data_IF_621732410892
#
_entry.id   IF_621732410892
#
_cell.length_a   1.000
_cell.length_b   1.000
_cell.length_c   1.000
_cell.angle_alpha   90.00
_cell.angle_beta   90.00
_cell.angle_gamma   90.00
#
_symmetry.space_group_name_H-M   'P 1'
#
loop_
_entity.id
_entity.type
_entity.pdbx_description
1 polymer ?
#
# COMPACT_ATOMS: atom_id res chain seq x y z
N UNK A 1 1.40 -10.60 -41.83
CA UNK A 1 0.65 -9.62 -40.82
C UNK A 1 0.42 -10.89 -39.08
N UNK A 2 0.60 -9.97 -38.17
CA UNK A 2 0.90 -10.82 -36.87
C UNK A 2 -0.98 -10.64 -36.23
N UNK A 3 -0.52 -11.91 -35.67
CA UNK A 3 -1.80 -12.42 -35.05
C UNK A 3 -1.29 -13.29 -33.62
N UNK A 4 -2.63 -12.77 -32.70
CA UNK A 4 -2.24 -13.78 -31.11
C UNK A 4 -2.17 -14.98 -30.95
N UNK A 5 -2.72 -15.42 -31.82
CA UNK A 5 -2.62 -17.05 -31.84
C UNK A 5 -0.89 -16.94 -31.77
N UNK A 6 -0.02 -16.54 -32.94
CA UNK A 6 1.48 -16.46 -32.97
C UNK A 6 2.23 -15.93 -31.77
N UNK A 7 1.57 -14.83 -31.14
CA UNK A 7 2.20 -14.26 -30.10
C UNK A 7 2.26 -15.30 -28.81
N UNK A 8 0.65 -15.85 -28.61
CA UNK A 8 0.44 -16.80 -27.83
C UNK A 8 1.28 -17.89 -27.29
N UNK A 9 1.33 -18.71 -28.58
CA UNK A 9 2.19 -19.93 -29.23
C UNK A 9 3.76 -19.77 -28.72
N UNK A 10 4.25 -18.32 -29.26
CA UNK A 10 5.58 -18.05 -28.89
C UNK A 10 5.92 -18.00 -26.99
N UNK A 11 5.30 -17.29 -26.83
CA UNK A 11 5.41 -17.49 -25.58
C UNK A 11 4.97 -19.00 -24.58
N UNK A 12 3.82 -19.48 -25.42
CA UNK A 12 3.82 -20.77 -24.38
C UNK A 12 5.08 -21.52 -24.77
N UNK A 13 5.45 -21.56 -26.10
CA UNK A 13 7.06 -22.46 -26.08
C UNK A 13 8.21 -21.60 -25.48
N UNK A 14 7.88 -20.60 -24.72
CA UNK A 14 9.24 -20.44 -23.95
C UNK A 14 9.90 -19.08 -24.86
N UNK A 15 9.62 -18.62 -26.09
CA UNK A 15 10.33 -17.74 -26.37
C UNK A 15 9.81 -16.36 -26.01
N UNK A 16 11.10 -15.43 -26.23
CA UNK A 16 10.91 -14.22 -26.12
C UNK A 16 9.74 -13.29 -26.93
N UNK A 17 8.79 -12.37 -26.33
CA UNK A 17 8.29 -11.77 -26.99
C UNK A 17 9.00 -10.12 -27.34
N UNK A 18 8.96 -9.92 -28.77
CA UNK A 18 9.27 -8.81 -29.45
C UNK A 18 8.36 -7.25 -28.88
N UNK A 19 9.11 -6.37 -28.31
CA UNK A 19 8.81 -5.39 -28.43
C UNK A 19 7.30 -4.61 -29.60
N UNK A 20 7.41 -5.00 -30.58
CA UNK A 20 6.40 -5.31 -31.72
C UNK A 20 4.98 -5.77 -31.20
N UNK A 21 5.50 -7.42 -31.02
CA UNK A 21 4.50 -7.96 -30.20
C UNK A 21 3.69 -7.49 -28.97
N UNK A 22 4.63 -7.13 -27.94
CA UNK A 22 3.86 -7.00 -26.80
C UNK A 22 3.02 -5.66 -27.29
N UNK A 23 3.21 -4.56 -27.69
CA UNK A 23 2.39 -3.17 -28.35
C UNK A 23 1.36 -4.15 -29.08
N UNK A 24 1.30 -4.81 -30.24
CA UNK A 24 0.47 -5.38 -30.60
C UNK A 24 -0.57 -6.01 -29.42
N UNK A 25 0.07 -6.69 -28.74
CA UNK A 25 -0.90 -7.07 -27.71
C UNK A 25 -2.29 -5.76 -26.89
N UNK A 26 -0.94 -5.10 -26.09
CA UNK A 26 -1.56 -3.90 -25.26
C UNK A 26 -2.60 -2.87 -25.80
N UNK A 27 -2.29 -2.82 -27.17
CA UNK A 27 -2.99 -1.68 -27.99
C UNK A 27 -4.14 -2.16 -28.82
N UNK A 28 -3.91 -3.89 -29.15
CA UNK A 28 -5.28 -4.62 -29.62
C UNK A 28 -6.24 -4.97 -27.89
N UNK A 29 -6.01 -5.48 -27.30
CA UNK A 29 -6.36 -5.65 -26.32
C UNK A 29 -7.36 -4.27 -25.39
N UNK A 30 -6.91 -3.34 -25.65
CA UNK A 30 -7.42 -2.48 -24.74
C UNK A 30 -8.65 -1.56 -25.99
N UNK A 31 -8.26 -1.68 -27.43
CA UNK A 31 -8.69 -1.87 -28.37
C UNK A 31 -9.97 -2.16 -28.52
N UNK A 32 -10.75 -3.64 -27.93
CA UNK A 32 -11.17 -4.96 -28.21
C UNK A 32 -10.96 -5.53 -29.41
N UNK A 33 -10.32 -5.30 -29.98
CA UNK A 33 -9.84 -6.22 -31.34
C UNK A 33 -9.49 -7.56 -30.33
N UNK A 34 -8.28 -7.67 -29.32
CA UNK A 34 -7.91 -8.88 -29.00
C UNK A 34 -9.08 -9.43 -27.49
N UNK A 35 -9.85 -10.41 -28.18
CA UNK A 35 -10.63 -10.90 -26.92
C UNK A 35 -10.01 -11.15 -25.86
N UNK A 36 -11.07 -11.70 -24.77
CA UNK A 36 -10.58 -12.06 -23.39
C UNK A 36 -9.93 -13.29 -23.12
N UNK A 37 -10.73 -13.82 -23.96
CA UNK A 37 -9.62 -15.62 -24.10
C UNK A 37 -8.50 -16.04 -24.85
N UNK A 38 -7.59 -15.05 -25.56
CA UNK A 38 -6.79 -14.67 -25.90
C UNK A 38 -5.83 -14.04 -24.97
N UNK A 39 -6.64 -12.92 -24.32
CA UNK A 39 -5.43 -12.16 -23.13
C UNK A 39 -5.41 -13.29 -22.14
N UNK A 40 -6.22 -14.08 -21.52
CA UNK A 40 -6.52 -14.94 -20.87
C UNK A 40 -5.41 -15.99 -20.98
N UNK A 41 -5.23 -16.40 -21.95
CA UNK A 41 -3.87 -17.56 -22.61
C UNK A 41 -2.93 -16.94 -22.21
N UNK A 42 -2.72 -15.93 -23.15
CA UNK A 42 -1.18 -14.97 -22.91
C UNK A 42 -1.07 -14.85 -21.21
N UNK A 43 -1.85 -14.55 -20.97
CA UNK A 43 -1.65 -14.41 -19.40
C UNK A 43 -1.10 -15.40 -18.69
N UNK A 44 -1.68 -16.86 -18.85
CA UNK A 44 -1.28 -17.97 -18.06
C UNK A 44 0.26 -18.73 -18.63
N UNK A 45 0.13 -18.02 -20.36
CA UNK A 45 1.80 -18.69 -21.00
C UNK A 45 2.82 -17.97 -20.13
N UNK A 46 2.46 -16.51 -19.93
CA UNK A 46 3.83 -15.71 -19.25
C UNK A 46 3.68 -16.27 -17.52
N UNK A 47 2.46 -16.40 -16.93
CA UNK A 47 2.78 -17.09 -15.50
C UNK A 47 3.58 -18.59 -15.32
N UNK A 48 3.48 -19.06 -16.48
CA UNK A 48 4.13 -20.75 -16.69
C UNK A 48 5.58 -20.45 -17.41
N UNK A 49 6.03 -19.45 -18.20
CA UNK A 49 7.03 -19.16 -19.17
C UNK A 49 7.93 -18.33 -18.16
N UNK A 50 7.31 -17.29 -17.92
CA UNK A 50 7.76 -15.73 -17.02
C UNK A 50 8.38 -15.17 -18.33
N UNK A 51 8.59 -13.84 -17.95
CA UNK A 51 9.36 -12.67 -18.67
C UNK A 51 10.40 -12.64 -18.66
N UNK A 52 11.27 -12.02 -19.28
CA UNK A 52 12.68 -11.57 -19.26
C UNK A 52 12.54 -10.08 -18.78
N UNK A 53 13.39 -9.23 -18.25
CA UNK A 53 13.90 -7.97 -17.41
C UNK A 53 12.99 -7.11 -18.67
N UNK A 54 13.55 -7.24 -19.92
CA UNK A 54 13.33 -5.97 -21.10
C UNK A 54 11.72 -6.38 -21.35
N UNK A 55 11.08 -7.61 -21.24
CA UNK A 55 9.62 -8.05 -21.79
C UNK A 55 8.72 -7.20 -20.82
N UNK A 56 9.38 -7.65 -19.59
CA UNK A 56 8.76 -6.90 -18.44
C UNK A 56 8.59 -5.18 -18.43
N UNK A 57 9.74 -4.59 -18.47
CA UNK A 57 9.76 -3.33 -18.47
C UNK A 57 8.94 -2.95 -19.90
N UNK A 58 9.40 -3.90 -21.30
CA UNK A 58 8.29 -3.27 -22.01
C UNK A 58 6.85 -3.08 -22.11
N UNK A 59 6.46 -4.33 -21.67
CA UNK A 59 5.16 -4.33 -21.33
C UNK A 59 4.60 -3.27 -20.28
N UNK A 60 5.01 -2.85 -19.38
CA UNK A 60 4.95 -1.79 -18.40
C UNK A 60 4.63 -0.79 -18.81
N UNK A 61 6.01 -0.19 -19.91
CA UNK A 61 5.94 1.26 -20.32
C UNK A 61 4.65 1.00 -21.57
N UNK A 62 4.33 -0.06 -22.40
CA UNK A 62 2.51 -0.30 -23.25
C UNK A 62 1.59 0.19 -22.69
N UNK A 63 1.78 -0.40 -21.19
CA UNK A 63 0.69 -0.63 -20.56
C UNK A 63 0.85 1.19 -19.75
N UNK A 64 1.36 1.86 -19.17
CA UNK A 64 1.62 3.10 -19.06
C UNK A 64 1.13 4.36 -20.37
N UNK A 65 1.78 3.89 -21.68
CA UNK A 65 0.98 4.68 -22.46
C UNK A 65 0.00 4.20 -22.87
N UNK A 66 -0.68 3.58 -22.46
CA UNK A 66 -2.45 3.40 -22.84
C UNK A 66 -3.21 3.97 -22.81
N UNK A 67 -3.19 4.75 -21.59
CA UNK A 67 -4.12 6.08 -21.51
C UNK A 67 -3.20 7.59 -21.14
N UNK A 68 -3.63 8.07 -20.06
CA UNK A 68 -2.80 9.49 -19.76
C UNK A 68 -1.73 9.34 -18.56
N UNK A 69 -0.63 9.56 -19.33
CA UNK A 69 0.37 10.18 -18.31
C UNK A 69 0.56 11.85 -17.68
N UNK A 70 0.39 11.41 -16.88
CA UNK A 70 0.80 12.51 -15.68
C UNK A 70 2.56 13.14 -16.49
N UNK A 71 2.33 14.03 -16.73
CA UNK A 71 3.71 15.11 -16.40
C UNK A 71 3.64 16.36 -15.57
N UNK A 72 4.42 15.83 -14.24
CA UNK A 72 4.76 16.83 -13.25
C UNK A 72 5.75 17.67 -13.31
N UNK A 73 6.83 17.80 -14.66
CA UNK A 73 7.41 18.58 -14.85
C UNK A 73 7.55 20.00 -14.26
N UNK A 74 5.86 20.74 -14.42
CA UNK A 74 5.77 22.32 -13.52
C UNK A 74 6.09 22.51 -12.25
N UNK A 75 5.82 21.05 -12.04
CA UNK A 75 5.84 21.46 -9.69
C UNK A 75 7.91 20.86 -9.67
N UNK A 76 8.35 22.32 -9.37
CA UNK A 76 9.34 22.29 -9.18
C UNK A 76 9.95 21.50 -7.79
N UNK A 77 11.19 20.90 -8.20
CA UNK A 77 11.35 19.91 -6.98
C UNK A 77 11.81 18.33 -7.41
N UNK A 78 11.72 17.71 -6.48
CA UNK A 78 11.89 16.49 -6.99
C UNK A 78 11.01 15.63 -6.02
N UNK A 79 9.85 15.06 -7.41
CA UNK A 79 8.85 14.17 -6.74
C UNK A 79 9.13 12.89 -6.52
N UNK A 80 8.92 12.34 -5.45
CA UNK A 80 9.20 10.82 -5.02
C UNK A 80 7.37 10.22 -4.01
N UNK A 81 7.83 9.26 -5.27
CA UNK A 81 6.01 8.27 -4.63
C UNK A 81 6.41 7.49 -3.87
N UNK A 82 5.47 6.64 -2.90
CA UNK A 82 5.85 5.99 -2.06
C UNK A 82 4.39 4.41 -2.63
N UNK A 83 4.40 3.83 -2.83
CA UNK A 83 3.90 2.07 -3.09
C UNK A 83 4.02 1.46 -1.96
N UNK A 84 2.99 0.89 -1.52
CA UNK A 84 2.75 0.08 -0.48
C UNK A 84 1.97 -1.75 -1.57
N UNK A 85 2.75 -2.54 -1.00
CA UNK A 85 2.00 -3.58 -1.74
C UNK A 85 0.74 -4.41 -1.14
N UNK A 86 0.30 -3.78 -0.01
CA UNK A 86 -0.79 -3.59 0.67
C UNK A 86 -0.52 -4.60 2.04
N UNK A 87 -1.51 -4.14 3.05
CA UNK A 87 -1.22 -4.65 4.85
C UNK A 87 -2.04 -4.65 5.57
N UNK A 88 -2.45 -5.02 6.41
CA UNK A 88 -3.34 -4.86 7.78
C UNK A 88 -2.74 -3.30 8.86
N UNK A 89 -3.53 -2.11 8.99
CA UNK A 89 -3.29 -1.29 9.77
C UNK A 89 -1.52 -0.33 8.96
N UNK A 90 -1.97 -0.70 7.62
CA UNK A 90 -0.84 0.21 6.88
C UNK A 90 -1.34 1.44 6.74
N UNK A 91 -0.91 2.22 7.52
CA UNK A 91 -1.39 4.12 7.53
C UNK A 91 -0.33 4.95 7.06
N UNK A 92 1.21 4.23 7.17
CA UNK A 92 2.21 4.64 6.72
C UNK A 92 2.19 6.33 6.00
N UNK A 93 1.34 5.89 4.56
CA UNK A 93 1.36 7.47 4.01
C UNK A 93 1.06 8.25 4.54
N UNK A 94 -0.03 8.38 5.62
CA UNK A 94 -0.34 9.60 6.11
C UNK A 94 0.57 9.94 6.86
N UNK A 95 1.88 9.17 7.65
CA UNK A 95 2.73 9.85 8.35
C UNK A 95 3.90 10.36 7.16
N UNK A 96 4.17 9.06 6.44
CA UNK A 96 5.28 9.47 5.54
C UNK A 96 5.31 10.50 4.47
N UNK A 97 4.05 10.74 4.01
CA UNK A 97 3.72 11.87 2.82
C UNK A 97 4.05 13.36 3.66
N UNK A 98 3.56 13.65 4.65
CA UNK A 98 3.63 14.50 5.66
C UNK A 98 5.65 14.48 5.46
N UNK A 99 5.78 13.87 6.38
CA UNK A 99 7.14 14.21 6.87
C UNK A 99 8.04 14.54 5.88
N UNK A 100 8.30 13.80 4.76
CA UNK A 100 8.83 14.13 3.57
C UNK A 100 9.12 15.43 3.02
N UNK A 101 7.55 15.80 2.88
CA UNK A 101 6.86 17.12 2.37
C UNK A 101 7.54 18.08 3.03
N UNK A 102 7.15 17.80 4.70
CA UNK A 102 8.00 18.98 5.27
C UNK A 102 9.14 19.22 5.25
N UNK A 103 10.08 18.25 4.61
CA UNK A 103 11.58 18.90 4.20
C UNK A 103 11.87 18.90 3.06
N UNK A 104 10.88 19.47 2.28
CA UNK A 104 10.58 20.03 0.98
C UNK A 104 10.75 19.01 -0.17
N UNK A 105 10.39 17.58 -0.29
CA UNK A 105 10.42 16.83 -1.02
C UNK A 105 8.88 16.71 -1.54
N UNK A 106 8.62 16.65 -2.70
CA UNK A 106 7.12 16.60 -3.31
C UNK A 106 6.56 15.32 -3.62
N UNK A 107 5.29 15.47 -3.00
CA UNK A 107 4.86 14.47 -3.14
C UNK A 107 3.45 14.15 -3.73
N UNK A 108 3.50 13.84 -4.66
CA UNK A 108 2.11 13.99 -5.77
C UNK A 108 1.42 12.75 -5.96
N UNK A 109 0.31 12.13 -5.28
CA UNK A 109 0.44 10.57 -4.71
C UNK A 109 -1.09 10.10 -5.54
N UNK A 110 -1.56 9.54 -6.76
CA UNK A 110 -2.88 9.07 -6.93
C UNK A 110 -2.42 7.47 -6.22
N UNK A 111 -4.05 7.52 -5.24
CA UNK A 111 -4.04 5.88 -4.87
C UNK A 111 -5.50 5.63 -5.34
N UNK A 112 -5.68 4.62 -4.32
CA UNK A 112 -6.98 3.57 -4.88
C UNK A 112 -7.33 3.31 -3.53
N UNK A 113 -8.83 2.28 -3.30
CA UNK A 113 -9.73 2.08 -1.88
C UNK A 113 -9.31 0.44 -1.74
N UNK A 114 -9.45 0.39 -0.79
CA UNK A 114 -9.11 -1.12 0.15
C UNK A 114 -9.91 -2.16 -0.54
N UNK A 115 -9.79 -3.06 -0.78
CA UNK A 115 -10.92 -4.56 -0.88
C UNK A 115 -10.27 -5.57 -0.24
N UNK A 116 -11.30 -6.73 -0.16
CA UNK A 116 -10.62 -7.61 1.05
C UNK A 116 -10.18 -7.00 2.35
N UNK A 117 -8.92 -7.53 2.81
CA UNK A 117 -8.53 -7.74 4.20
C UNK A 117 -7.58 -6.74 4.19
N UNK A 118 -7.01 -6.38 3.22
CA UNK A 118 -6.34 -4.88 3.38
C UNK A 118 -7.22 -3.25 3.35
N UNK A 119 -6.83 -2.42 3.71
CA UNK A 119 -7.62 -0.94 4.07
C UNK A 119 -6.85 -0.15 2.65
N UNK A 120 -7.55 0.28 2.37
CA UNK A 120 -7.14 1.57 1.14
C UNK A 120 -6.80 3.31 1.81
N UNK A 121 -6.18 4.08 1.28
CA UNK A 121 -5.45 4.87 1.65
C UNK A 121 -6.97 5.90 1.64
N UNK A 122 -7.30 5.63 0.13
CA UNK A 122 -8.27 6.70 0.16
C UNK A 122 -9.53 6.85 1.56
N UNK A 123 -9.97 5.40 1.60
CA UNK A 123 -11.11 5.29 2.18
C UNK A 123 -10.66 5.88 4.20
N UNK A 124 -9.73 5.82 4.28
CA UNK A 124 -8.91 6.49 5.72
C UNK A 124 -9.10 7.88 5.37
N UNK A 125 -8.97 8.62 4.35
CA UNK A 125 -8.61 10.09 4.09
C UNK A 125 -10.08 10.44 4.02
N UNK A 126 -10.88 9.74 3.28
CA UNK A 126 -12.53 10.17 3.28
C UNK A 126 -12.83 10.20 5.03
N UNK A 127 -12.90 9.29 5.55
CA UNK A 127 -12.92 9.33 7.08
C UNK A 127 -12.66 10.64 7.48
N UNK A 128 -11.89 11.91 7.25
CA UNK A 128 -11.81 13.03 7.79
C UNK A 128 -13.22 13.62 7.24
N UNK A 129 -13.56 14.13 8.31
CA UNK A 129 -14.70 15.26 7.82
C UNK A 129 -14.93 15.98 7.08
N UNK A 130 -15.42 16.33 5.62
CA UNK A 130 -15.16 17.16 4.83
C UNK A 130 -13.83 17.05 3.69
N UNK A 131 -13.40 15.80 4.05
CA UNK A 131 -12.00 16.04 3.10
C UNK A 131 -12.82 14.97 1.51
N UNK A 132 -12.11 15.59 0.34
CA UNK A 132 -12.11 15.16 -0.81
C UNK A 132 -11.46 14.38 -1.19
N UNK A 133 -11.35 13.63 -1.95
CA UNK A 133 -10.52 12.68 -2.67
C UNK A 133 -10.39 13.04 -4.18
N UNK A 134 -10.99 13.73 -4.57
CA UNK A 134 -11.67 14.38 -5.76
C UNK A 134 -10.93 15.67 -5.76
N UNK A 135 -9.82 15.60 -6.57
CA UNK A 135 -8.79 17.04 -7.03
C UNK A 135 -8.94 17.29 -8.83
N UNK A 136 -9.37 17.89 -8.87
CA UNK A 136 -8.70 18.80 -10.38
C UNK A 136 -7.06 18.80 -10.45
N UNK A 137 -6.62 18.24 -11.99
CA UNK A 137 -5.48 18.46 -12.33
C UNK A 137 -4.43 19.86 -11.96
N UNK A 138 -5.62 20.92 -12.37
CA UNK A 138 -4.82 22.34 -11.53
C UNK A 138 -4.68 21.85 -10.39
N UNK A 139 -5.64 22.11 -9.76
CA UNK A 139 -6.05 22.24 -8.06
C UNK A 139 -4.67 20.76 -7.59
N UNK A 140 -4.70 20.03 -8.19
CA UNK A 140 -3.37 18.54 -7.74
C UNK A 140 -2.37 19.40 -7.83
N UNK A 141 -2.07 19.95 -9.17
CA UNK A 141 -0.73 20.76 -9.34
C UNK A 141 -0.23 21.67 -8.53
N UNK A 142 -1.41 22.90 -8.18
CA UNK A 142 -1.16 23.86 -7.34
C UNK A 142 -0.76 23.46 -5.83
N UNK A 143 -1.36 22.43 -5.53
CA UNK A 143 -1.09 21.76 -4.09
C UNK A 143 0.21 21.50 -3.71
N UNK A 144 0.81 20.14 -4.54
CA UNK A 144 1.82 19.58 -4.84
C UNK A 144 2.82 21.03 -4.94
N UNK A 145 2.88 22.31 -5.57
CA UNK A 145 3.80 22.95 -5.78
C UNK A 145 3.52 23.90 -4.71
N UNK A 146 2.65 23.98 -3.55
CA UNK A 146 2.66 24.99 -2.48
C UNK A 146 2.89 24.56 -1.49
N UNK A 147 2.00 23.33 -1.23
CA UNK A 147 2.05 22.84 0.76
C UNK A 147 3.52 21.08 0.46
N UNK A 148 3.60 21.02 -0.61
CA UNK A 148 4.61 20.10 -1.01
C UNK A 148 3.96 18.25 -1.13
N UNK A 149 2.56 18.10 -0.31
CA UNK A 149 1.51 17.12 -0.71
C UNK A 149 0.72 16.72 -1.23
N UNK A 150 0.05 16.58 -1.83
CA UNK A 150 -1.39 15.98 -2.41
C UNK A 150 -2.10 14.05 -2.00
N UNK A 151 -2.52 13.67 -1.90
CA UNK A 151 -3.32 12.29 -2.22
C UNK A 151 -4.68 12.14 -3.11
N UNK A 152 -4.47 11.78 -3.79
CA UNK A 152 -6.02 11.75 -4.45
C UNK A 152 -6.30 10.66 -5.08
N UNK A 153 -7.33 10.43 -5.66
CA UNK A 153 -7.97 9.20 -6.47
C UNK A 153 -7.16 9.32 -7.96
N UNK A 154 -7.39 8.11 -8.37
CA UNK A 154 -6.75 7.92 -9.60
C UNK A 154 -7.90 8.60 -10.41
N UNK A 155 -7.40 9.31 -12.01
CA UNK A 155 -8.38 9.63 -12.71
C UNK A 155 -8.45 8.50 -13.95
N UNK A 156 -9.88 8.51 -14.18
CA UNK A 156 -10.25 7.61 -15.05
C UNK A 156 -10.06 6.72 -16.20
N UNK A 157 -8.77 7.96 -16.86
CA UNK A 157 -7.92 7.02 -17.90
C UNK A 157 -6.55 7.33 -17.72
N UNK A 158 -5.96 6.85 -16.42
CA UNK A 158 -5.23 6.37 -15.90
C UNK A 158 -4.45 4.89 -16.07
N UNK A 159 -3.87 3.95 -16.93
CA UNK A 159 -3.56 2.75 -17.09
C UNK A 159 -4.73 2.40 -17.86
N UNK A 160 -5.49 2.59 -18.62
CA UNK A 160 -6.94 1.58 -19.15
C UNK A 160 -6.64 -0.09 -19.24
N UNK A 161 -5.45 -0.20 -19.61
CA UNK A 161 -4.66 -1.69 -19.97
C UNK A 161 -4.40 -2.38 -18.92
N UNK A 162 -3.81 -1.69 -17.91
CA UNK A 162 -4.10 -2.30 -16.78
C UNK A 162 -5.18 -2.92 -15.73
N UNK A 163 -6.05 -1.56 -16.07
CA UNK A 163 -7.59 -1.97 -15.48
C UNK A 163 -8.31 -3.15 -16.34
N UNK A 164 -7.74 -3.36 -17.44
CA UNK A 164 -8.51 -3.97 -18.18
C UNK A 164 -8.27 -5.75 -18.08
N UNK A 165 -7.00 -5.68 -17.83
CA UNK A 165 -5.73 -6.81 -17.22
C UNK A 165 -5.97 -7.04 -16.31
N UNK A 166 -5.91 -6.24 -15.54
CA UNK A 166 -5.94 -7.00 -13.74
C UNK A 166 -7.74 -7.46 -13.83
N UNK A 167 -8.29 -7.22 -14.45
CA UNK A 167 -9.68 -7.38 -14.25
C UNK A 167 -9.83 -8.93 -14.70
N UNK A 168 -9.39 -9.45 -15.72
CA UNK A 168 -9.41 -10.63 -16.02
C UNK A 168 -8.59 -11.47 -15.29
N UNK A 169 -7.57 -11.29 -15.08
CA UNK A 169 -6.18 -12.10 -14.15
C UNK A 169 -6.99 -12.19 -12.87
N UNK A 170 -7.90 -11.65 -12.08
CA UNK A 170 -8.36 -11.98 -11.08
C UNK A 170 -9.59 -12.90 -10.98
N UNK A 171 -9.87 -12.80 -12.23
CA UNK A 171 -11.30 -14.29 -12.54
C UNK A 171 -9.98 -15.54 -13.46
N UNK A 172 -9.41 -15.37 -13.56
CA UNK A 172 -8.48 -16.16 -14.23
C UNK A 172 -7.49 -17.32 -13.52
N UNK A 173 -7.41 -17.08 -12.35
CA UNK A 173 -6.07 -17.38 -11.69
C UNK A 173 -4.75 -17.13 -12.32
N UNK A 174 -4.25 -16.01 -12.76
CA UNK A 174 -3.14 -15.62 -12.98
C UNK A 174 -2.73 -14.07 -12.49
N UNK A 175 -3.32 -13.83 -11.16
CA UNK A 175 -2.91 -12.82 -10.45
C UNK A 175 -1.64 -12.85 -9.93
N UNK A 176 -0.75 -14.45 -9.36
CA UNK A 176 0.38 -14.39 -8.70
C UNK A 176 1.17 -14.78 -9.49
N UNK A 177 1.89 -14.45 -10.48
CA UNK A 177 3.01 -13.85 -11.60
C UNK A 177 3.50 -13.07 -11.50
N UNK A 178 5.19 -12.76 -10.68
CA UNK A 178 5.87 -11.98 -10.56
C UNK A 178 5.69 -10.72 -11.49
N UNK A 179 5.67 -10.98 -12.87
CA UNK A 179 6.42 -10.24 -14.07
C UNK A 179 4.63 -9.60 -14.18
N UNK A 180 3.56 -9.99 -14.27
CA UNK A 180 2.44 -9.22 -14.32
C UNK A 180 2.08 -8.33 -12.78
N UNK A 181 2.48 -8.99 -12.17
CA UNK A 181 2.14 -8.14 -10.59
C UNK A 181 3.07 -7.13 -10.96
N UNK A 182 4.58 -7.11 -11.25
CA UNK A 182 5.19 -5.94 -11.31
C UNK A 182 4.62 -4.87 -12.40
N UNK A 183 4.37 -5.50 -13.48
CA UNK A 183 3.76 -4.43 -14.87
C UNK A 183 2.57 -3.63 -14.10
N UNK A 184 1.87 -4.25 -13.36
CA UNK A 184 0.50 -3.87 -13.21
C UNK A 184 1.08 -2.78 -11.59
N UNK A 185 2.01 -2.88 -10.97
CA UNK A 185 1.75 -1.70 -10.35
C UNK A 185 2.82 -0.75 -10.68
N UNK A 186 3.89 -1.14 -11.34
CA UNK A 186 4.68 -0.01 -11.96
C UNK A 186 4.20 0.94 -12.96
N UNK A 187 3.29 0.34 -14.09
CA UNK A 187 2.62 0.95 -14.87
C UNK A 187 1.93 2.16 -14.38
N UNK A 188 1.13 2.24 -13.41
CA UNK A 188 0.32 2.79 -12.83
C UNK A 188 1.21 4.28 -11.76
N UNK A 189 2.69 3.82 -11.32
CA UNK A 189 4.02 4.51 -10.80
C UNK A 189 4.39 5.05 -11.93
N UNK A 190 4.44 4.80 -12.59
CA UNK A 190 5.23 5.40 -14.36
C UNK A 190 4.33 6.49 -14.68
N UNK A 191 2.65 6.30 -15.04
CA UNK A 191 1.72 7.02 -15.27
C UNK A 191 1.27 8.46 -14.54
N UNK A 192 1.85 8.04 -13.17
CA UNK A 192 1.13 9.23 -12.07
C UNK A 192 2.76 10.18 -12.33
N UNK A 193 3.37 9.60 -12.65
CA UNK A 193 4.95 11.33 -13.43
C UNK A 193 5.91 11.46 -12.14
N UNK A 194 6.06 10.83 -11.35
CA UNK A 194 7.07 10.92 -10.11
C UNK A 194 8.24 10.57 -10.51
N UNK A 195 9.44 11.36 -10.20
CA UNK A 195 10.59 11.11 -10.67
C UNK A 195 11.18 9.70 -10.03
N UNK A 196 11.29 10.00 -8.86
CA UNK A 196 11.70 8.35 -7.75
C UNK A 196 10.42 7.72 -7.37
N UNK A 197 10.49 6.69 -7.12
CA UNK A 197 9.45 5.40 -6.69
C UNK A 197 9.78 4.47 -5.22
N UNK A 198 9.88 4.88 -4.43
CA UNK A 198 9.76 3.64 -3.32
C UNK A 198 8.60 2.79 -3.60
N UNK A 199 9.11 1.43 -3.03
CA UNK A 199 8.01 0.83 -3.04
C UNK A 199 8.26 -0.55 -1.46
N UNK A 200 7.31 -0.32 -0.63
CA UNK A 200 7.08 -0.92 0.20
C UNK A 200 6.39 -2.01 -0.06
N UNK A 201 7.50 -3.44 -0.43
CA UNK A 201 6.71 -4.74 -0.02
C UNK A 201 6.55 -5.68 0.85
N UNK A 202 5.51 -5.39 1.41
CA UNK A 202 4.88 -6.29 2.29
C UNK A 202 5.26 -7.99 2.36
N UNK A 203 5.51 -8.55 3.43
CA UNK A 203 6.09 -10.05 3.61
C UNK A 203 5.60 -10.88 5.00
N UNK A 204 4.60 -11.59 5.05
CA UNK A 204 3.74 -12.09 5.93
C UNK A 204 2.63 -12.71 5.47
N UNK A 205 1.62 -13.28 7.40
CA UNK A 205 0.80 -13.18 6.55
C UNK A 205 -0.59 -12.55 6.20
N UNK A 206 -0.52 -11.17 6.24
CA UNK A 206 -1.25 -10.14 5.96
C UNK A 206 -1.16 -9.69 4.58
N UNK A 207 0.05 -10.24 4.00
CA UNK A 207 0.30 -9.71 2.89
C UNK A 207 0.27 -10.33 1.46
N UNK A 208 0.19 -10.05 0.46
CA UNK A 208 0.30 -10.65 -1.02
C UNK A 208 1.51 -11.68 -0.96
N UNK A 209 2.60 -11.08 -0.60
CA UNK A 209 4.13 -12.21 -0.72
C UNK A 209 3.70 -12.67 0.94
N UNK A 210 4.25 -13.92 0.99
CA UNK A 210 4.36 -14.77 1.97
C UNK A 210 5.21 -15.29 2.28
N UNK A 211 6.63 -15.28 1.86
CA UNK A 211 7.67 -15.71 2.47
C UNK A 211 8.76 -14.63 1.90
N UNK A 212 10.13 -14.03 2.13
CA UNK A 212 11.13 -13.16 2.04
C UNK A 212 11.84 -13.26 0.66
N UNK A 213 11.83 -14.56 -0.13
CA UNK A 213 12.69 -14.58 -1.19
C UNK A 213 11.87 -14.34 -2.12
N UNK A 214 10.01 -14.54 -2.28
CA UNK A 214 9.16 -14.09 -3.29
C UNK A 214 9.15 -12.95 -3.48
N UNK A 215 9.15 -11.90 -2.18
CA UNK A 215 9.24 -10.30 -1.57
C UNK A 215 10.16 -9.87 -2.60
N UNK A 216 11.20 -10.30 -2.06
CA UNK A 216 12.76 -10.11 -3.05
C UNK A 216 12.55 -10.09 -4.44
N UNK A 217 11.92 -10.91 -4.98
CA UNK A 217 11.79 -11.31 -6.43
C UNK A 217 10.89 -10.47 -7.15
N UNK A 218 9.92 -9.82 -6.35
CA UNK A 218 8.70 -8.91 -7.17
C UNK A 218 9.33 -7.55 -6.84
N UNK A 219 9.91 -7.24 -5.50
CA UNK A 219 10.81 -6.37 -5.70
C UNK A 219 12.07 -5.34 -6.68
N UNK A 220 12.84 -6.89 -6.51
CA UNK A 220 13.62 -7.13 -7.88
C UNK A 220 13.61 -6.71 -9.11
N UNK A 221 12.03 -7.31 -9.76
CA UNK A 221 11.48 -6.83 -10.61
C UNK A 221 10.92 -5.58 -11.04
N UNK A 222 10.59 -5.31 -9.37
CA UNK A 222 10.08 -3.92 -9.75
C UNK A 222 10.95 -2.70 -10.00
N UNK A 223 11.96 -2.91 -9.08
CA UNK A 223 12.94 -1.93 -9.24
C UNK A 223 14.15 -1.97 -10.92
N UNK A 224 13.90 -2.98 -11.12
CA UNK A 224 14.44 -3.39 -12.38
C UNK A 224 13.64 -2.69 -13.64
N UNK A 225 12.48 -2.69 -13.50
CA UNK A 225 11.34 -2.09 -14.18
C UNK A 225 11.66 -0.12 -14.36
N UNK A 226 11.46 0.17 -12.84
CA UNK A 226 11.96 1.82 -12.87
C UNK A 226 13.38 2.07 -13.22
N UNK A 227 14.27 1.37 -12.82
CA UNK A 227 15.58 2.22 -13.72
C UNK A 227 15.76 1.82 -15.16
N UNK A 228 15.09 0.61 -15.72
CA UNK A 228 14.58 0.62 -16.82
C UNK A 228 14.56 1.80 -17.80
N UNK A 229 13.24 1.99 -17.40
CA UNK A 229 12.41 3.35 -17.99
C UNK A 229 12.83 5.26 -17.04
N UNK A 230 14.51 5.12 -16.44
CA UNK A 230 14.90 6.28 -16.05
C UNK A 230 14.26 6.56 -14.68
N UNK A 231 13.60 5.90 -13.92
CA UNK A 231 12.78 6.07 -12.70
C UNK A 231 13.65 5.69 -11.06
N UNK A 232 14.44 6.60 -10.74
CA UNK A 232 14.80 6.61 -9.66
C UNK A 232 13.92 5.62 -8.72
N UNK A 233 14.62 4.14 -8.49
CA UNK A 233 13.42 2.79 -7.69
C UNK A 233 14.37 2.51 -6.66
N UNK A 234 13.67 2.19 -5.46
CA UNK A 234 14.43 1.48 -4.17
C UNK A 234 13.09 0.62 -3.47
N UNK A 235 13.57 -0.19 -3.43
CA UNK A 235 12.22 -1.13 -2.39
C UNK A 235 12.85 -1.46 -1.11
N UNK A 236 11.66 -1.55 -0.19
CA UNK A 236 11.50 -2.01 1.39
C UNK A 236 11.25 -3.53 1.27
N UNK A 237 11.40 -4.67 1.67
CA UNK A 237 11.04 -5.53 2.50
C UNK A 237 10.65 -5.51 3.62
N UNK A 238 9.20 -5.21 4.10
CA UNK A 238 8.64 -4.85 5.58
C UNK A 238 8.06 -6.41 5.95
N UNK A 239 7.73 -6.16 7.35
CA UNK A 239 7.14 -7.37 7.60
C UNK A 239 5.61 -6.83 8.11
N UNK A 240 4.89 -8.40 7.49
CA UNK A 240 3.35 -8.34 7.52
C UNK A 240 2.60 -9.32 8.31
N UNK A 241 3.31 -10.39 9.24
CA UNK A 241 2.84 -10.73 10.31
C UNK A 241 2.03 -11.00 10.97
N UNK A 242 1.92 -9.44 11.74
CA UNK A 242 1.44 -8.99 12.67
C UNK A 242 0.93 -7.75 12.11
N UNK A 243 -0.60 -7.11 11.93
CA UNK A 243 -1.26 -5.89 11.99
C UNK A 243 0.19 -4.76 12.57
N UNK A 244 0.25 -3.84 11.71
CA UNK A 244 1.12 -2.78 11.68
C UNK A 244 0.27 -1.38 13.02
N UNK A 245 1.08 -1.32 13.77
CA UNK A 245 0.27 -0.82 14.44
C UNK A 245 -0.62 -1.23 15.49
N UNK A 246 -1.62 -0.45 16.39
CA UNK A 246 -2.92 -1.00 16.76
C UNK A 246 -3.86 -0.62 16.30
N UNK A 247 -4.15 0.30 15.50
CA UNK A 247 -5.38 0.38 15.09
C UNK A 247 -5.77 -0.29 13.58
N UNK A 248 -6.55 -0.49 13.27
CA UNK A 248 -7.06 -1.69 12.17
C UNK A 248 -8.71 -1.01 11.90
N UNK A 249 -8.84 0.24 11.02
CA UNK A 249 -9.91 0.83 10.71
C UNK A 249 -9.62 2.06 10.03
N UNK A 250 -10.84 2.97 9.14
CA UNK A 250 -10.44 4.22 8.81
C UNK A 250 -10.15 4.78 9.54
N UNK A 251 -11.14 5.69 10.35
CA UNK A 251 -10.73 6.45 11.45
C UNK A 251 -9.72 5.99 12.52
N UNK A 252 -10.00 5.05 12.79
CA UNK A 252 -8.75 4.77 13.64
C UNK A 252 -7.09 4.62 13.18
N UNK A 253 -7.29 4.34 12.13
CA UNK A 253 -5.82 4.90 11.32
C UNK A 253 -5.22 5.99 11.38
N UNK A 254 -6.37 6.93 10.99
CA UNK A 254 -6.06 8.33 10.45
C UNK A 254 -5.64 8.98 12.45
N UNK A 255 -6.33 8.51 13.76
CA UNK A 255 -6.54 8.61 14.70
C UNK A 255 -4.54 8.22 15.06
N UNK A 256 -4.39 7.29 14.53
CA UNK A 256 -2.87 6.26 15.21
C UNK A 256 -1.77 7.20 13.96
N UNK A 257 -2.18 7.03 13.47
CA UNK A 257 -1.15 8.35 12.18
C UNK A 257 -0.71 9.43 13.09
N UNK A 258 -1.74 10.44 13.41
CA UNK A 258 -1.56 11.64 14.09
C UNK A 258 -0.82 11.18 15.65
N UNK A 259 -1.04 10.17 16.15
CA UNK A 259 -0.19 10.06 17.67
C UNK A 259 1.13 9.66 16.98
N UNK A 260 1.58 9.28 15.71
CA UNK A 260 2.49 8.61 15.30
C UNK A 260 3.62 9.95 14.90
N UNK A 261 2.99 11.08 14.26
CA UNK A 261 2.95 12.17 14.05
C UNK A 261 3.52 13.08 15.29
N UNK A 262 2.61 12.91 16.29
CA UNK A 262 3.02 13.56 18.07
C UNK A 262 3.98 13.03 18.28
N UNK A 263 4.99 11.95 18.04
CA UNK A 263 5.96 10.95 18.47
C UNK A 263 5.22 9.95 19.84
N UNK A 264 3.78 9.96 19.89
CA UNK A 264 2.85 9.07 20.67
C UNK A 264 2.53 7.80 19.96
N UNK A 265 3.12 7.56 19.03
CA UNK A 265 2.71 6.15 18.26
C UNK A 265 3.30 4.66 18.94
N UNK A 266 2.73 3.92 18.65
CA UNK A 266 3.63 2.26 18.80
C UNK A 266 4.96 2.79 18.27
N UNK A 267 5.81 2.17 18.70
CA UNK A 267 7.02 1.93 18.28
C UNK A 267 7.48 1.15 16.85
N UNK A 268 6.62 0.00 16.35
CA UNK A 268 6.57 -0.60 15.45
C UNK A 268 6.58 0.29 13.91
N UNK A 269 5.54 1.17 14.70
CA UNK A 269 4.17 1.93 12.89
C UNK A 269 5.54 3.15 12.56
N UNK A 270 6.35 3.75 14.20
CA UNK A 270 6.96 4.97 14.15
C UNK A 270 8.46 4.38 13.46
N UNK A 271 9.10 3.34 13.79
CA UNK A 271 9.99 3.02 13.38
C UNK A 271 9.96 2.52 11.46
N UNK A 272 8.89 1.46 10.93
CA UNK A 272 8.50 2.01 9.60
C UNK A 272 8.46 2.57 8.98
N UNK A 273 7.63 3.94 9.13
CA UNK A 273 7.78 5.11 9.04
C UNK A 273 8.88 5.86 9.02
N UNK A 274 9.39 5.44 9.85
CA UNK A 274 11.10 6.65 9.64
C UNK A 274 11.65 5.87 8.88
N UNK A 275 12.08 4.53 8.16
CA UNK A 275 12.51 3.69 7.40
C UNK A 275 12.28 4.10 6.21
N UNK A 276 10.72 4.23 5.68
CA UNK A 276 10.28 4.59 4.69
C UNK A 276 10.79 6.25 4.29
N UNK A 277 10.34 7.03 4.98
CA UNK A 277 10.65 8.61 4.82
C UNK A 277 11.72 8.49 4.54
N UNK A 278 13.26 8.15 5.48
CA UNK A 278 14.21 8.09 5.00
C UNK A 278 14.93 8.06 3.97
N UNK A 279 14.07 6.70 2.98
CA UNK A 279 14.56 5.83 2.00
C UNK A 279 14.04 7.04 0.70
N UNK A 280 12.76 7.65 0.74
CA UNK A 280 12.04 8.86 0.12
C UNK A 280 12.97 9.79 -0.12
N UNK A 281 14.04 10.26 1.52
CA UNK A 281 14.65 11.49 1.13
C UNK A 281 15.74 11.19 0.57
N UNK A 282 16.54 9.76 0.78
CA UNK A 282 17.76 9.79 0.12
C UNK A 282 17.47 9.26 -1.37
N UNK A 283 16.29 9.11 -1.85
CA UNK A 283 15.97 9.39 -3.25
C UNK A 283 15.88 10.51 -4.07
N UNK A 284 15.19 11.43 -2.95
CA UNK A 284 15.28 13.03 -3.41
C UNK A 284 16.88 13.78 -3.35
N UNK A 285 18.01 12.93 -2.73
CA UNK A 285 19.43 13.32 -2.84
C UNK A 285 19.37 14.25 -1.44
N UNK A 286 18.73 14.07 -0.23
CA UNK A 286 18.79 14.47 1.19
C UNK A 286 19.97 13.85 2.09
N UNK A 287 20.35 13.34 1.23
CA UNK A 287 21.86 12.39 2.13
C UNK A 287 21.56 11.03 2.35
N UNK A 288 22.74 10.91 3.28
CA UNK A 288 22.67 9.08 3.67
C UNK A 288 21.21 8.70 3.81
N UNK A 289 20.35 7.21 3.72
CA UNK A 289 19.66 7.11 4.61
C UNK A 289 19.78 6.66 6.58
N UNK A 290 20.85 6.87 6.97
CA UNK A 290 21.14 6.86 7.97
C UNK A 290 20.66 8.97 8.44
N UNK A 291 21.28 9.80 7.69
CA UNK A 291 20.88 10.85 8.04
C UNK A 291 19.85 11.44 8.04
N UNK A 292 19.38 10.37 6.79
CA UNK A 292 18.00 10.89 6.50
C UNK A 292 17.00 10.19 7.37
N UNK A 293 16.94 9.17 8.34
CA UNK A 293 16.24 9.13 9.38
C UNK A 293 16.08 9.57 10.76
N UNK A 294 17.29 10.73 10.56
CA UNK A 294 17.34 11.66 11.94
C UNK A 294 16.60 12.62 11.35
N UNK A 295 16.46 13.18 10.23
CA UNK A 295 15.87 13.96 9.78
C UNK A 295 14.32 14.03 9.87
N UNK A 296 13.91 12.68 9.39
CA UNK A 296 12.50 12.12 9.59
C UNK A 296 11.87 12.52 11.25
N UNK A 297 12.96 11.76 12.38
CA UNK A 297 12.80 11.96 13.21
C UNK A 297 12.73 13.13 13.92
N UNK A 298 13.60 14.29 13.39
CA UNK A 298 13.48 15.52 14.24
C UNK A 298 12.32 16.11 13.77
N UNK A 299 12.06 15.87 12.03
CA UNK A 299 10.40 17.18 11.74
C UNK A 299 8.79 15.97 12.60
N UNK A 300 9.22 14.73 13.56
CA UNK A 300 8.45 13.96 14.23
C UNK A 300 8.46 15.00 15.48
N UNK A 301 9.59 15.23 16.01
CA UNK A 301 9.75 16.20 17.42
C UNK A 301 9.47 17.32 17.42
N UNK A 302 9.38 18.13 16.65
CA UNK A 302 9.14 19.39 16.47
C UNK A 302 8.26 19.51 15.66
N UNK A 303 7.20 18.68 15.62
CA UNK A 303 5.92 18.88 14.91
C UNK A 303 5.42 19.12 13.65
N UNK A 304 6.45 19.41 12.90
CA UNK A 304 6.31 19.88 11.44
C UNK A 304 5.62 19.16 10.50
N UNK A 305 5.77 17.02 11.33
CA UNK A 305 5.28 16.35 10.46
C UNK A 305 3.62 16.36 10.34
N UNK A 306 3.34 16.89 11.71
CA UNK A 306 1.81 17.00 12.13
C UNK A 306 1.16 18.42 11.05
N UNK A 307 1.85 19.48 11.37
CA UNK A 307 1.84 20.82 10.70
C UNK A 307 1.48 20.31 9.52
N UNK A 308 1.89 19.54 8.97
CA UNK A 308 1.78 19.50 7.24
C UNK A 308 0.67 18.39 6.51
N UNK A 309 0.83 17.32 7.90
CA UNK A 309 -0.97 16.81 7.32
C UNK A 309 -1.90 17.41 7.67
N UNK A 310 -2.10 18.33 8.29
CA UNK A 310 -2.88 19.05 8.66
C UNK A 310 -2.83 20.48 7.51
N UNK A 311 -2.27 20.99 6.51
CA UNK A 311 -2.22 21.26 5.94
C UNK A 311 -2.45 20.50 4.74
N UNK A 312 -2.13 19.65 4.33
CA UNK A 312 -2.93 18.69 3.13
C UNK A 312 -4.41 18.52 4.16
N UNK A 313 -4.64 18.04 4.69
CA UNK A 313 -6.21 17.74 5.01
C UNK A 313 -7.17 19.36 4.77
N UNK A 314 -6.46 20.17 5.26
CA UNK A 314 -7.23 21.49 4.53
C UNK A 314 -7.55 21.84 3.34
N UNK A 315 -6.32 21.77 2.73
CA UNK A 315 -6.35 22.11 1.29
C UNK A 315 -7.03 21.18 0.54
N UNK A 316 -7.32 20.17 1.40
CA UNK A 316 -8.57 19.06 0.48
C UNK A 316 -9.81 19.08 1.05
N UNK A 317 -10.45 20.17 1.70
CA UNK A 317 -11.55 20.21 1.90
C UNK A 317 -11.75 19.69 3.48
N UNK A 318 -11.28 19.47 4.01
CA UNK A 318 -11.40 18.73 5.35
C UNK A 318 -11.03 19.76 6.54
N UNK A 319 -11.86 18.82 7.69
CA UNK A 319 -11.13 19.79 8.89
C UNK A 319 -10.25 19.41 9.59
N UNK A 320 -9.13 20.16 9.57
CA UNK A 320 -8.00 19.76 10.54
C UNK A 320 -8.04 19.97 11.76
N UNK A 321 -9.31 20.24 12.30
CA UNK A 321 -9.41 19.92 13.94
C UNK A 321 -9.23 18.82 14.48
N UNK A 322 -9.73 17.58 13.55
CA UNK A 322 -10.02 16.67 13.83
C UNK A 322 -8.28 15.78 13.91
N UNK A 323 -7.25 16.66 13.44
CA UNK A 323 -5.76 16.58 13.23
C UNK A 323 -5.37 16.78 14.51
N UNK A 324 -5.49 18.40 14.86
CA UNK A 324 -5.13 18.63 16.29
C UNK A 324 -5.95 17.74 17.57
N UNK A 325 -7.08 17.79 17.46
CA UNK A 325 -7.61 16.87 18.61
C UNK A 325 -8.55 15.97 17.77
N UNK A 326 -7.96 14.50 18.13
CA UNK A 326 -8.62 13.12 17.36
C UNK A 326 -10.13 12.92 18.43
N UNK A 327 -10.01 13.63 19.28
CA UNK A 327 -11.20 12.93 19.86
C UNK A 327 -12.54 13.70 19.50
N UNK A 328 -12.19 14.11 18.21
CA UNK A 328 -13.49 14.83 17.62
C UNK A 328 -13.97 13.93 16.77
N UNK A 329 -13.05 12.70 16.35
CA UNK A 329 -13.67 11.89 15.44
C UNK A 329 -15.06 11.41 15.59
N UNK A 330 -16.44 11.17 15.29
CA UNK A 330 -17.12 10.38 15.34
C UNK A 330 -16.80 9.32 16.04
N UNK A 331 -17.26 8.74 17.09
CA UNK A 331 -16.85 7.18 17.76
C UNK A 331 -18.25 6.40 17.60
N UNK A 332 -17.24 5.09 16.90
CA UNK A 332 -18.68 4.13 16.55
C UNK A 332 -19.19 3.62 18.03
N UNK A 333 -20.63 3.91 17.82
CA UNK A 333 -22.16 3.62 18.83
C UNK A 333 -21.61 2.21 19.43
N UNK A 334 -21.31 0.91 18.97
CA UNK A 334 -21.20 -0.23 19.48
C UNK A 334 -19.63 -0.97 19.77
N UNK A 335 -19.43 -1.26 20.90
CA UNK A 335 -17.86 -1.57 21.11
C UNK A 335 -18.04 -3.41 21.91
N UNK A 336 -17.00 -3.76 21.64
CA UNK A 336 -16.73 -4.81 22.56
C UNK A 336 -15.62 -5.42 22.91
N UNK A 337 -15.33 -5.37 24.23
CA UNK A 337 -13.92 -6.06 24.26
C UNK A 337 -13.88 -7.22 24.46
N UNK A 338 -12.57 -8.15 23.35
CA UNK A 338 -11.97 -9.53 23.89
C UNK A 338 -11.22 -9.65 24.93
N UNK A 339 -11.58 -10.56 25.89
CA UNK A 339 -10.79 -11.15 26.87
C UNK A 339 -10.22 -12.26 26.72
N UNK A 340 -8.64 -12.29 26.99
CA UNK A 340 -8.08 -13.61 27.00
C UNK A 340 -8.94 -14.65 27.89
N UNK A 341 -9.22 -15.77 27.01
CA UNK A 341 -9.79 -17.09 27.81
C UNK A 341 -9.33 -17.71 28.60
N UNK A 342 -7.51 -17.95 28.11
CA UNK A 342 -6.40 -18.65 28.98
C UNK A 342 -5.48 -17.21 29.14
N UNK A 343 -4.38 -17.65 30.23
CA UNK A 343 -3.19 -17.00 30.31
C UNK A 343 -2.16 -17.56 29.57
N UNK A 344 -1.28 -16.80 29.17
CA UNK A 344 -0.05 -17.41 28.22
C UNK A 344 0.48 -16.54 27.25
N UNK A 345 1.13 -16.42 26.36
CA UNK A 345 1.82 -15.65 25.46
C UNK A 345 0.86 -15.60 24.52
N UNK A 346 0.88 -14.74 23.51
CA UNK A 346 -0.08 -14.61 21.93
C UNK A 346 1.68 -14.97 20.89
N UNK A 347 1.38 -16.01 21.02
CA UNK A 347 2.49 -16.94 20.15
C UNK A 347 2.26 -16.33 18.67
N UNK A 348 0.85 -16.30 18.01
CA UNK A 348 0.79 -15.81 16.65
C UNK A 348 -0.42 -15.10 16.73
N UNK A 349 -0.63 -13.65 15.93
CA UNK A 349 -1.60 -13.19 15.45
C UNK A 349 -1.71 -13.13 13.88
N UNK A 350 -2.43 -13.76 13.16
CA UNK A 350 -2.47 -13.56 11.62
C UNK A 350 -3.35 -12.31 11.30
N UNK A 351 -2.28 -11.76 10.86
CA UNK A 351 -2.59 -10.41 10.57
C UNK A 351 -3.50 -10.37 9.08
N UNK A 352 -4.17 -11.24 8.78
CA UNK A 352 -5.02 -11.20 7.57
C UNK A 352 -6.21 -11.29 8.12
N UNK A 353 -6.48 -12.65 9.21
CA UNK A 353 -7.70 -12.54 9.72
C UNK A 353 -7.70 -11.71 10.59
N UNK A 354 -6.65 -10.99 11.52
CA UNK A 354 -7.04 -9.32 11.90
C UNK A 354 -8.04 -8.49 11.12
N UNK A 355 -7.60 -8.09 9.32
CA UNK A 355 -7.80 -7.78 8.62
C UNK A 355 -9.17 -7.97 7.92
N UNK A 356 -9.58 -9.01 7.88
CA UNK A 356 -11.27 -10.06 7.73
C UNK A 356 -12.20 -9.57 8.57
N UNK A 357 -11.50 -10.05 9.94
CA UNK A 357 -12.27 -9.33 11.15
C UNK A 357 -13.04 -8.03 11.51
N UNK A 358 -11.79 -6.95 10.50
CA UNK A 358 -12.35 -5.49 10.54
C UNK A 358 -13.24 -5.39 9.50
N UNK A 359 -13.36 -6.01 8.67
CA UNK A 359 -14.26 -6.00 7.77
C UNK A 359 -15.82 -6.48 8.05
N UNK A 360 -15.89 -7.03 8.74
CA UNK A 360 -17.35 -8.42 9.24
C UNK A 360 -17.36 -6.70 10.14
N UNK A 361 -16.61 -6.15 10.33
CA UNK A 361 -17.28 -5.21 11.67
C UNK A 361 -17.64 -3.95 10.60
N UNK A 362 -17.55 -3.24 9.36
CA UNK A 362 -17.95 -2.86 8.62
C UNK A 362 -16.88 -1.82 8.16
N UNK A 363 -15.48 -2.14 8.39
CA UNK A 363 -14.18 -1.10 8.31
C UNK A 363 -13.96 -1.44 6.56
N UNK A 364 -14.27 -2.40 5.77
CA UNK A 364 -13.87 -2.55 4.55
C UNK A 364 -14.88 -2.87 4.05
N UNK A 365 -14.65 -3.30 2.38
CA UNK A 365 -15.39 -3.71 1.17
C UNK A 365 -15.33 -5.35 1.43
N UNK A 366 -16.01 -6.31 1.46
CA UNK A 366 -16.43 -7.54 0.64
C UNK A 366 -16.08 -7.45 -0.45
N UNK A 367 -17.38 -6.67 -1.50
CA UNK A 367 -17.70 -6.32 -2.73
C UNK A 367 -17.08 -5.12 -2.81
N UNK A 368 -16.70 -4.79 -4.46
CA UNK A 368 -16.83 -3.54 -4.75
C UNK A 368 -17.74 -2.79 -4.35
N UNK A 369 -17.64 -1.46 -3.85
CA UNK A 369 -19.03 -0.54 -4.50
C UNK A 369 -19.77 -0.76 -2.67
N UNK A 370 -19.61 -2.04 -1.81
CA UNK A 370 -20.36 -2.06 -0.83
C UNK A 370 -19.42 -0.77 0.58
N UNK A 371 -20.88 -0.48 0.70
CA UNK A 371 -20.46 1.40 1.88
C UNK A 371 -19.07 0.77 2.98
N UNK A 372 -18.35 1.58 3.54
CA UNK A 372 -17.89 1.66 4.62
C UNK A 372 -18.35 2.36 5.73
N UNK A 373 -18.02 1.41 7.33
CA UNK A 373 -18.58 2.26 8.63
C UNK A 373 -16.91 3.10 8.73
N UNK A 374 -16.88 4.21 8.64
CA UNK A 374 -15.40 4.85 8.82
C UNK A 374 -14.78 4.89 10.27
N UNK A 375 -15.95 4.89 11.64
CA UNK A 375 -15.48 4.50 12.74
C UNK A 375 -15.71 3.14 13.35
N UNK A 376 -15.66 1.79 12.20
CA UNK A 376 -15.76 1.08 12.86
C UNK A 376 -14.03 0.14 12.78
N UNK A 377 -14.20 -1.09 13.09
CA UNK A 377 -12.51 -1.42 13.13
C UNK A 377 -12.19 -1.67 14.29
N UNK A 378 -10.85 -1.92 15.18
CA UNK A 378 -10.34 -2.95 15.80
C UNK A 378 -8.82 -2.06 16.17
N UNK A 379 -8.91 -2.37 17.94
CA UNK A 379 -8.33 -1.57 18.64
C UNK A 379 -7.21 -2.45 19.43
N UNK A 380 -6.34 -2.82 18.92
CA UNK A 380 -5.36 -3.87 19.19
C UNK A 380 -4.66 -3.37 20.93
N UNK A 381 -4.48 -3.89 22.04
CA UNK A 381 -4.09 -4.21 23.35
C UNK A 381 -2.55 -4.74 23.44
N UNK A 382 -3.13 -5.91 22.71
CA UNK A 382 -1.74 -6.67 22.88
C UNK A 382 -1.51 -7.42 21.50
N UNK A 383 -0.54 -8.23 21.18
CA UNK A 383 0.34 -8.47 19.82
C UNK A 383 0.53 -9.50 19.81
N UNK A 384 1.75 -9.93 18.91
CA UNK A 384 2.11 -11.20 18.93
C UNK A 384 3.46 -11.29 20.27
N UNK A 385 4.08 -12.10 20.80
CA UNK A 385 5.05 -11.67 21.79
C UNK A 385 4.81 -11.28 22.86
N UNK A 386 3.41 -10.69 23.32
CA UNK A 386 2.67 -10.34 24.29
C UNK A 386 2.57 -11.28 25.37
N UNK A 387 2.36 -11.28 26.63
CA UNK A 387 1.97 -12.18 27.29
C UNK A 387 0.46 -11.58 28.35
N UNK A 388 -0.24 -12.51 28.03
CA UNK A 388 -1.81 -11.97 28.46
C UNK A 388 -2.04 -12.72 30.06
N UNK A 389 -2.84 -12.63 30.53
CA UNK A 389 -3.54 -13.30 32.04
C UNK A 389 -4.78 -13.31 31.56
N UNK A 390 -5.83 -14.36 31.76
CA UNK A 390 -7.25 -15.00 31.73
C UNK A 390 -7.88 -13.46 32.20
N UNK A 391 -8.66 -13.14 31.12
CA UNK A 391 -9.42 -11.60 31.44
C UNK A 391 -8.69 -10.31 31.42
N UNK A 392 -7.50 -10.22 30.83
CA UNK A 392 -6.84 -9.37 30.07
C UNK A 392 -7.88 -8.67 28.88
N UNK A 393 -8.06 -7.45 28.31
CA UNK A 393 -8.27 -7.08 27.25
C UNK A 393 -7.06 -7.38 26.26
N UNK A 394 -7.59 -8.40 25.52
CA UNK A 394 -6.79 -8.47 24.06
C UNK A 394 -7.03 -7.33 22.79
N UNK A 395 -8.21 -6.99 22.40
CA UNK A 395 -8.43 -6.04 21.59
C UNK A 395 -10.11 -5.21 22.04
N UNK A 396 -10.40 -4.23 21.51
CA UNK A 396 -11.47 -3.41 21.49
C UNK A 396 -12.13 -3.89 20.39
N UNK A 397 -13.43 -4.63 19.73
CA UNK A 397 -13.94 -4.28 18.13
C UNK A 397 -14.70 -3.28 18.31
N UNK A 398 -14.97 -2.57 17.26
CA UNK A 398 -15.55 -1.12 17.39
C UNK A 398 -17.09 -1.31 16.10
N UNK A 399 -18.05 -0.98 15.55
CA UNK A 399 -18.85 -0.91 15.02
C UNK A 399 -20.36 -0.01 15.01
N UNK A 400 -20.55 0.73 13.82
CA UNK A 400 -22.17 1.19 13.87
C UNK A 400 -23.12 0.10 13.82
N UNK A 401 -23.35 -1.23 13.87
CA UNK A 401 -24.15 -2.25 13.66
C UNK A 401 -24.12 -3.30 14.67
N UNK A 402 -24.40 -3.47 15.81
CA UNK A 402 -24.65 -4.21 16.99
C UNK A 402 -24.32 -5.99 16.30
N UNK A 403 -25.29 -6.33 15.62
CA UNK A 403 -24.97 -7.45 14.60
C UNK A 403 -24.00 -7.89 13.95
N UNK A 404 -23.38 -7.33 13.78
CA UNK A 404 -21.36 -7.42 13.42
C UNK A 404 -20.45 -7.73 14.71
N UNK A 405 -20.80 -7.49 15.77
CA UNK A 405 -19.84 -7.60 16.60
C UNK A 405 -20.07 -9.41 16.38
N UNK A 406 -20.59 -10.39 16.93
CA UNK A 406 -20.65 -11.81 17.26
C UNK A 406 -19.29 -12.68 15.60
N UNK A 407 -19.88 -12.13 14.65
CA UNK A 407 -18.74 -12.65 13.94
C UNK A 407 -17.55 -11.70 13.30
N UNK A 408 -17.35 -10.52 14.13
CA UNK A 408 -15.90 -9.74 14.32
C UNK A 408 -14.92 -10.45 14.98
N UNK A 409 -15.45 -10.74 16.31
CA UNK A 409 -15.24 -11.43 17.32
C UNK A 409 -15.07 -13.07 16.92
N UNK A 410 -15.84 -13.29 15.99
CA UNK A 410 -15.20 -15.35 15.73
C UNK A 410 -14.11 -14.73 14.89
N UNK A 411 -13.83 -14.48 14.02
CA UNK A 411 -12.65 -14.33 13.07
C UNK A 411 -11.01 -13.87 13.82
N UNK A 412 -11.23 -12.58 14.45
CA UNK A 412 -10.56 -12.18 15.33
C UNK A 412 -9.85 -13.11 16.35
N UNK A 413 -10.80 -14.13 17.40
CA UNK A 413 -10.32 -15.20 17.92
C UNK A 413 -9.18 -16.21 17.03
N UNK A 414 -9.85 -16.48 15.87
CA UNK A 414 -9.42 -17.59 14.55
C UNK A 414 -8.05 -16.71 14.46
N UNK A 415 -7.87 -15.80 14.71
CA UNK A 415 -6.11 -14.96 14.20
C UNK A 415 -5.03 -14.94 15.58
N UNK A 416 -5.83 -15.81 17.02
CA UNK A 416 -4.96 -16.14 17.87
C UNK A 416 -4.12 -17.07 18.00
N UNK A 417 -3.06 -17.64 18.24
CA UNK A 417 -2.84 -18.82 18.85
C UNK A 417 -1.90 -17.96 20.10
N UNK A 418 -2.17 -19.10 21.17
CA UNK A 418 -1.46 -19.13 22.41
C UNK A 418 -0.39 -20.30 22.71
N UNK A 419 0.58 -20.09 23.68
CA UNK A 419 1.66 -20.72 24.06
C UNK A 419 2.10 -20.66 25.45
N UNK A 420 2.67 -21.42 25.89
CA UNK A 420 3.74 -21.74 27.50
C UNK A 420 4.99 -20.22 26.97
N UNK A 421 5.43 -20.26 25.59
CA UNK A 421 6.49 -19.93 26.03
C UNK A 421 6.81 -18.55 24.92
N UNK A 422 7.27 -17.77 25.26
CA UNK A 422 7.55 -16.45 24.57
C UNK A 422 7.72 -17.09 23.04
N UNK A 423 7.11 -16.33 21.63
CA UNK A 423 7.81 -16.96 20.55
C UNK A 423 8.88 -15.68 20.09
N UNK A 424 9.66 -16.59 18.94
CA UNK A 424 10.76 -15.40 17.99
C UNK A 424 9.78 -14.25 17.30
N UNK A 425 9.94 -13.39 17.39
CA UNK A 425 9.84 -12.68 16.20
C UNK A 425 10.14 -12.01 15.24
N UNK A 426 9.33 -12.34 14.17
CA UNK A 426 9.88 -11.98 12.75
C UNK A 426 10.38 -10.16 13.02
N UNK A 427 11.59 -10.04 12.21
CA UNK A 427 11.86 -8.90 12.18
C UNK A 427 10.55 -8.06 11.11
N UNK A 428 10.98 -6.42 11.36
CA UNK A 428 10.24 -5.23 10.56
C UNK A 428 11.16 -5.21 9.61
N UNK A 429 11.77 -5.45 9.43
CA UNK A 429 12.58 -4.43 8.02
C UNK A 429 13.30 -5.96 7.46
N UNK A 430 13.51 -6.67 6.35
CA UNK A 430 14.00 -8.00 6.06
C UNK A 430 15.14 -7.90 4.57
N UNK A 431 14.56 -6.75 3.84
CA UNK A 431 15.80 -6.42 3.35
C UNK A 431 16.00 -5.18 2.13
N UNK A 432 16.15 -4.67 1.62
CA UNK A 432 16.06 -3.31 0.88
C UNK A 432 16.69 -3.98 -0.62
N UNK A 433 16.35 -3.28 -2.07
CA UNK A 433 16.78 -3.85 -3.35
C UNK A 433 16.70 -2.19 -3.94
N UNK A 434 17.57 -2.31 -4.76
CA UNK A 434 17.78 -0.73 -5.03
C UNK A 434 19.10 -1.76 -6.67
N UNK A 435 19.14 -0.39 -7.54
CA UNK A 435 20.12 -0.76 -8.65
C UNK A 435 21.38 -1.14 -8.46
N UNK A 436 21.43 -1.08 -7.22
CA UNK A 436 22.83 -1.83 -6.84
C UNK A 436 22.88 -3.41 -5.88
N UNK A 437 21.66 -3.71 -5.98
CA UNK A 437 21.77 -4.97 -5.50
C UNK A 437 20.50 -5.22 -4.57
N UNK A 438 20.70 -6.53 -3.79
CA UNK A 438 19.69 -6.79 -2.95
C UNK A 438 20.84 -6.75 -1.88
N UNK A 439 20.14 -6.04 -0.50
CA UNK A 439 20.92 -5.57 0.71
C UNK A 439 20.09 -6.68 1.83
N UNK A 440 20.14 -7.63 2.41
CA UNK A 440 19.21 -8.27 3.35
C UNK A 440 19.84 -8.11 4.48
N UNK A 441 18.98 -7.53 5.73
CA UNK A 441 19.04 -7.43 7.15
C UNK A 441 19.36 -8.67 7.80
N UNK A 442 20.17 -8.64 8.86
CA UNK A 442 20.88 -9.17 9.67
C UNK A 442 19.67 -9.43 10.86
#
# INVERSE_FOLDING_TARGET
>A
TMRMYDVIEKKRDGGELTDAEIDYFVSGYVAGDIPDYQASALAMAIFYKGMTAHETAHLTMAMAESGDMMDLSAIPGIKVDKHSTGGVGDKTTLVVGPLVASLGVKVAKMSGRGLGHTGGTLDKLEAIPGLSIEISEPDFFKQVSEIGVAVAGQTGNLVPADKKLYALRDVTATVDSVPLIASSIMSKKIASGSDCILLDVKCGSGAFMKDVDSAIELADAMVSIGEHVGRTTAALITGMDRPLGKNVGNSLEVIEAVATLKGEGPEDLTDVCVELAANMLNLAGKGSVEDCRKLARQQIANGEGLAKLAQMVKAQGGTDEVIFDTTKFEAAPFRRDIVAETSGYITSMNAELVGISSVALGAGREKKGDPIDPAAGIILECKTGDYVEKGDVIATLLTGDESRLDEGERIFREALVFGENAPELEPLFFARVSKDGVERFA
#
